data_IF_568991454045
#
_entry.id   IF_568991454045
#
_cell.length_a   1.000
_cell.length_b   1.000
_cell.length_c   1.000
_cell.angle_alpha   90.00
_cell.angle_beta   90.00
_cell.angle_gamma   90.00
#
_symmetry.space_group_name_H-M   'P 1'
#
loop_
_entity.id
_entity.type
_entity.pdbx_description
1 polymer ?
#
# COMPACT_ATOMS: atom_id res chain seq x y z
N UNK A 1 60.60 68.14 8.37
CA UNK A 1 60.75 66.31 7.55
C UNK A 1 59.03 66.23 7.94
N UNK A 2 57.89 66.18 7.45
CA UNK A 2 56.62 65.61 7.85
C UNK A 2 56.37 64.57 7.36
N UNK A 3 56.31 63.25 8.05
CA UNK A 3 55.48 61.78 7.57
C UNK A 3 54.14 62.24 7.80
N UNK A 4 53.57 62.26 6.63
CA UNK A 4 52.07 61.83 6.77
C UNK A 4 52.18 60.23 6.12
N UNK A 5 51.00 60.37 7.25
CA UNK A 5 50.35 58.89 7.71
C UNK A 5 49.09 58.61 7.03
N UNK A 6 48.62 57.72 5.91
CA UNK A 6 48.19 57.40 5.79
C UNK A 6 47.24 56.20 6.17
N UNK A 7 46.04 56.70 7.17
CA UNK A 7 45.02 55.93 7.25
C UNK A 7 44.09 55.34 6.13
N UNK A 8 44.57 53.87 6.01
CA UNK A 8 43.69 52.89 5.38
C UNK A 8 42.48 52.49 5.80
N UNK A 9 41.26 52.79 5.56
CA UNK A 9 40.31 52.32 6.28
C UNK A 9 39.76 51.23 5.64
N UNK A 10 39.49 49.97 6.14
CA UNK A 10 38.78 48.75 5.37
C UNK A 10 37.75 48.48 5.80
N UNK A 11 37.34 48.98 4.80
CA UNK A 11 34.95 48.61 5.07
C UNK A 11 35.17 47.38 4.11
N UNK A 12 35.11 46.03 5.22
CA UNK A 12 34.52 44.78 5.39
C UNK A 12 33.05 45.13 4.82
N UNK A 13 32.72 45.14 3.76
CA UNK A 13 31.25 44.64 3.44
C UNK A 13 30.93 43.15 3.70
N UNK A 14 30.14 43.13 4.85
CA UNK A 14 29.23 41.94 5.04
C UNK A 14 28.41 41.47 4.33
N UNK A 15 28.25 40.78 3.38
CA UNK A 15 27.34 40.27 2.58
C UNK A 15 26.62 39.31 3.28
N UNK A 16 25.59 39.90 3.75
CA UNK A 16 24.75 39.09 4.79
C UNK A 16 23.69 38.17 3.70
N UNK A 17 24.18 37.03 3.32
CA UNK A 17 23.35 35.71 2.30
C UNK A 17 22.62 35.64 3.35
N UNK A 18 20.79 36.28 2.69
CA UNK A 18 19.98 35.99 3.44
C UNK A 18 19.46 34.72 2.61
N UNK A 19 19.49 33.10 2.93
CA UNK A 19 18.91 31.83 2.62
C UNK A 19 17.42 32.22 2.81
N UNK A 20 17.13 32.70 1.66
CA UNK A 20 15.36 32.38 1.50
C UNK A 20 15.03 31.16 2.27
N UNK A 21 14.68 30.85 3.49
CA UNK A 21 13.76 30.08 3.99
C UNK A 21 12.26 29.78 3.06
N UNK A 22 12.12 29.19 2.60
CA UNK A 22 11.08 28.60 1.28
C UNK A 22 10.04 28.63 2.90
N UNK A 23 9.38 29.51 2.60
CA UNK A 23 8.10 29.88 3.73
C UNK A 23 7.49 28.61 3.59
N UNK A 24 7.37 27.84 4.74
CA UNK A 24 6.29 26.31 4.99
C UNK A 24 5.24 26.74 4.55
N UNK A 25 4.38 25.80 3.21
CA UNK A 25 3.27 25.63 2.94
C UNK A 25 2.54 25.72 3.89
N UNK A 26 1.08 26.76 4.13
CA UNK A 26 -0.05 26.00 4.94
C UNK A 26 -0.24 24.61 5.10
N UNK A 27 -1.26 24.06 6.11
CA UNK A 27 -1.68 22.64 6.12
C UNK A 27 -2.66 22.37 4.71
N UNK A 28 -3.13 23.47 4.60
CA UNK A 28 -4.40 23.46 3.26
C UNK A 28 -3.92 23.12 2.27
N UNK A 29 -2.50 24.26 1.82
CA UNK A 29 -1.95 24.14 0.54
C UNK A 29 -0.90 22.57 0.17
N UNK A 30 -0.53 22.01 1.14
CA UNK A 30 -0.32 20.84 1.37
C UNK A 30 -0.97 19.59 1.04
N UNK A 31 -2.09 19.91 1.40
CA UNK A 31 -3.25 18.61 1.10
C UNK A 31 -3.72 19.18 -0.32
N UNK A 32 -3.91 20.26 -0.57
CA UNK A 32 -4.37 20.43 -1.78
C UNK A 32 -3.40 20.42 -2.83
N UNK A 33 -1.83 20.39 -2.72
CA UNK A 33 -0.71 19.85 -3.44
C UNK A 33 -0.90 18.30 -3.71
N UNK A 34 -0.89 17.67 -2.53
CA UNK A 34 -1.10 16.02 -2.55
C UNK A 34 -1.80 15.81 -3.13
N UNK A 35 -3.32 16.17 -2.92
CA UNK A 35 -4.58 15.45 -3.99
C UNK A 35 -4.63 15.47 -5.39
N UNK A 36 -3.84 17.28 -5.67
CA UNK A 36 -3.97 17.56 -7.15
C UNK A 36 -2.97 16.55 -8.11
N UNK A 37 -1.73 16.47 -7.29
CA UNK A 37 -0.23 15.86 -7.66
C UNK A 37 -1.35 13.95 -8.18
N UNK A 38 -2.08 13.64 -7.07
CA UNK A 38 -2.17 12.34 -7.46
C UNK A 38 -2.77 12.29 -8.03
N UNK A 39 -4.02 13.27 -8.50
CA UNK A 39 -5.28 13.41 -9.57
C UNK A 39 -4.08 12.84 -10.90
N UNK A 40 -3.21 13.95 -11.14
CA UNK A 40 -2.57 13.96 -12.33
C UNK A 40 -1.88 12.82 -12.90
N UNK A 41 -2.06 11.71 -11.67
CA UNK A 41 -0.78 10.51 -11.66
C UNK A 41 0.52 11.32 -11.52
N UNK A 42 0.84 11.83 -11.15
CA UNK A 42 2.06 12.30 -10.27
C UNK A 42 2.48 12.43 -9.37
N UNK A 43 2.09 10.72 -9.18
CA UNK A 43 2.43 9.68 -7.52
C UNK A 43 3.38 10.25 -6.75
N UNK A 44 4.81 10.22 -7.00
CA UNK A 44 6.39 10.75 -6.83
C UNK A 44 5.93 12.32 -5.87
N UNK A 45 5.34 12.41 -6.62
CA UNK A 45 5.03 14.39 -6.68
C UNK A 45 4.26 14.13 -5.24
N UNK A 46 3.17 13.62 -5.27
CA UNK A 46 2.19 13.43 -4.35
C UNK A 46 2.44 13.65 -3.19
N UNK A 47 2.90 12.10 -2.98
CA UNK A 47 3.92 11.76 -1.76
C UNK A 47 4.64 12.19 -1.31
N UNK A 48 5.55 13.08 -1.79
CA UNK A 48 6.47 13.90 -1.02
C UNK A 48 5.07 15.17 -0.20
N UNK A 49 4.31 15.05 -0.35
CA UNK A 49 3.45 16.56 0.54
C UNK A 49 2.84 15.27 1.76
N UNK A 50 3.51 13.99 1.89
CA UNK A 50 2.79 13.10 2.67
C UNK A 50 3.33 12.30 3.68
N UNK A 51 3.22 11.97 4.49
CA UNK A 51 3.83 10.72 5.48
C UNK A 51 4.80 9.77 4.47
N UNK A 52 4.73 9.24 3.31
CA UNK A 52 5.23 8.35 2.37
C UNK A 52 6.63 8.88 1.54
N UNK A 53 6.87 10.47 2.25
CA UNK A 53 7.55 10.52 1.31
C UNK A 53 8.84 9.62 0.82
N UNK A 54 9.55 9.13 2.40
CA UNK A 54 10.76 8.15 2.37
C UNK A 54 10.35 7.11 1.83
N UNK A 55 9.33 6.82 1.35
CA UNK A 55 9.20 5.24 0.88
C UNK A 55 9.12 5.53 -0.65
N UNK A 56 8.63 6.77 -1.01
CA UNK A 56 8.60 6.40 -2.35
C UNK A 56 10.21 7.47 -3.14
N UNK A 57 10.91 8.24 -1.91
CA UNK A 57 12.45 8.77 -2.38
C UNK A 57 13.79 7.64 -2.67
N UNK A 58 12.81 6.70 -2.08
CA UNK A 58 14.18 5.43 -2.04
C UNK A 58 13.81 4.62 -3.25
N UNK A 59 12.88 4.46 -4.14
CA UNK A 59 12.36 3.84 -5.21
C UNK A 59 13.29 3.88 -6.64
N UNK A 60 13.76 2.98 -6.84
CA UNK A 60 14.21 3.19 -8.40
C UNK A 60 13.16 3.27 -9.67
N UNK A 61 13.47 4.01 -10.70
CA UNK A 61 12.64 4.15 -11.70
C UNK A 61 11.79 2.81 -12.29
N UNK A 62 12.45 1.78 -12.28
CA UNK A 62 11.66 0.10 -12.00
C UNK A 62 10.78 -0.40 -11.27
N UNK A 63 11.05 -0.16 -10.06
CA UNK A 63 10.24 0.20 -8.72
C UNK A 63 8.88 0.68 -8.73
N UNK A 64 9.37 1.79 -9.26
CA UNK A 64 8.06 2.93 -9.45
C UNK A 64 7.19 2.43 -10.11
N UNK A 65 7.88 1.95 -11.38
CA UNK A 65 6.48 1.58 -13.03
C UNK A 65 6.06 0.08 -11.96
N UNK A 66 6.72 -0.18 -11.44
CA UNK A 66 6.03 -2.09 -10.92
C UNK A 66 4.83 -1.46 -10.20
N UNK A 67 5.27 -0.13 -8.76
CA UNK A 67 3.75 0.01 -8.26
C UNK A 67 3.16 1.05 -8.50
N UNK A 68 3.33 1.32 -10.29
CA UNK A 68 2.07 2.25 -10.53
C UNK A 68 0.46 1.79 -10.84
N UNK A 69 0.40 0.54 -11.00
CA UNK A 69 -1.00 -0.15 -10.68
C UNK A 69 -1.41 -0.35 -9.64
N UNK A 70 -1.28 -0.21 -8.60
CA UNK A 70 -1.43 -0.04 -6.91
C UNK A 70 -2.13 1.32 -6.22
N UNK A 71 -0.91 2.43 -7.22
CA UNK A 71 -0.74 3.52 -6.58
C UNK A 71 -2.29 3.95 -7.44
N UNK A 72 -2.71 3.82 -9.19
CA UNK A 72 -3.90 3.98 -9.69
C UNK A 72 -4.86 3.43 -9.43
N UNK A 73 -4.88 2.05 -8.97
CA UNK A 73 -6.09 1.80 -8.15
C UNK A 73 -6.56 2.27 -7.37
N UNK A 74 -5.48 2.72 -6.36
CA UNK A 74 -6.21 2.99 -5.03
C UNK A 74 -6.69 4.54 -4.95
N UNK A 75 -5.96 5.30 -5.88
CA UNK A 75 -6.42 6.88 -6.21
C UNK A 75 -7.15 7.01 -7.49
N UNK A 76 -7.87 6.09 -7.68
CA UNK A 76 -8.89 6.00 -8.68
C UNK A 76 -10.33 7.06 -8.91
N UNK A 77 -10.50 6.98 -7.58
CA UNK A 77 -11.43 7.64 -7.05
C UNK A 77 -11.55 9.24 -6.52
N UNK A 78 -10.53 9.84 -7.06
CA UNK A 78 -10.19 11.24 -6.67
C UNK A 78 -11.04 11.73 -7.35
N UNK A 79 -12.08 12.64 -6.75
CA UNK A 79 -12.62 13.72 -7.22
C UNK A 79 -12.41 14.69 -8.27
N UNK A 80 -13.15 15.18 -8.75
CA UNK A 80 -12.84 16.63 -9.69
C UNK A 80 -12.58 17.14 -8.43
N UNK A 81 -13.34 17.91 -8.09
CA UNK A 81 -13.55 18.94 -6.89
C UNK A 81 -12.94 19.00 -5.88
N UNK A 82 -11.98 19.12 -5.36
CA UNK A 82 -11.57 19.20 -4.08
C UNK A 82 -11.65 20.66 -3.49
N UNK A 83 -12.15 21.38 -2.33
CA UNK A 83 -12.54 22.43 -1.43
C UNK A 83 -12.56 22.44 -0.45
N UNK A 84 -11.23 22.91 0.62
CA UNK A 84 -10.94 23.16 1.33
C UNK A 84 -12.07 23.96 2.41
N UNK A 85 -12.49 23.32 3.49
CA UNK A 85 -13.92 24.30 4.32
C UNK A 85 -13.20 24.66 5.51
N UNK A 86 -12.14 24.19 6.21
CA UNK A 86 -11.73 24.58 7.50
C UNK A 86 -10.14 24.11 7.64
N UNK A 87 -9.78 24.94 8.47
CA UNK A 87 -7.84 24.30 8.96
C UNK A 87 -7.92 24.75 10.56
N UNK A 88 -7.46 23.46 11.32
CA UNK A 88 -7.16 23.73 12.45
C UNK A 88 -5.54 22.81 12.86
N UNK A 89 -5.00 24.02 13.28
CA UNK A 89 -3.86 23.55 14.02
C UNK A 89 -3.28 23.33 15.61
N UNK A 90 -2.98 22.30 15.97
CA UNK A 90 -2.66 22.11 17.19
C UNK A 90 -1.24 21.09 17.27
N UNK A 91 -0.28 22.35 17.89
CA UNK A 91 1.51 22.04 17.97
C UNK A 91 2.20 21.82 16.69
N UNK A 92 2.09 20.31 16.51
CA UNK A 92 2.59 19.14 15.39
C UNK A 92 1.91 18.40 14.32
N UNK A 93 0.76 19.07 14.80
CA UNK A 93 -0.70 18.30 14.32
C UNK A 93 -1.54 19.63 13.32
N UNK A 94 -2.11 18.71 12.49
CA UNK A 94 -3.17 19.75 11.87
C UNK A 94 -4.52 18.81 11.05
N UNK A 95 -5.32 19.39 11.36
CA UNK A 95 -6.61 18.88 10.44
C UNK A 95 -7.34 19.46 9.27
N UNK A 96 -7.04 19.12 8.39
CA UNK A 96 -7.91 20.37 7.28
C UNK A 96 -9.51 19.56 6.82
N UNK A 97 -10.37 20.23 6.97
CA UNK A 97 -11.88 19.47 6.54
C UNK A 97 -11.90 19.87 4.95
N UNK A 98 -11.76 18.81 4.24
CA UNK A 98 -12.43 18.81 2.55
C UNK A 98 -13.68 18.71 2.38
N UNK A 99 -13.68 19.24 1.16
CA UNK A 99 -15.32 19.11 0.69
C UNK A 99 -14.87 18.04 -0.98
N UNK A 100 -15.56 16.62 -0.99
CA UNK A 100 -15.08 16.13 -2.24
C UNK A 100 -16.47 16.35 -3.25
N UNK A 101 -16.66 16.38 -4.63
CA UNK A 101 -17.63 16.63 -5.27
C UNK A 101 -18.47 17.93 -5.16
N UNK A 102 -18.29 18.69 -4.15
CA UNK A 102 -18.84 20.09 -4.36
C UNK A 102 -20.19 20.49 -3.13
N UNK A 103 -20.67 18.86 -2.55
CA UNK A 103 -22.12 18.94 -1.86
C UNK A 103 -21.83 18.37 -1.05
N UNK A 104 -20.97 16.90 -0.83
CA UNK A 104 -20.32 16.22 0.42
C UNK A 104 -20.30 16.70 2.02
N UNK A 105 -20.47 16.40 2.93
CA UNK A 105 -20.24 16.46 4.08
C UNK A 105 -18.11 16.78 4.21
N UNK A 106 -18.04 17.75 4.44
CA UNK A 106 -16.27 18.27 5.23
C UNK A 106 -15.90 16.83 5.67
N UNK A 107 -15.35 15.72 4.82
CA UNK A 107 -13.79 15.24 5.72
C UNK A 107 -13.00 15.78 6.00
N UNK A 108 -12.35 14.91 7.16
CA UNK A 108 -11.15 15.49 7.78
C UNK A 108 -9.79 14.81 7.49
N UNK A 109 -8.70 15.39 6.96
CA UNK A 109 -7.47 15.03 6.68
C UNK A 109 -6.43 15.46 7.77
N UNK A 110 -6.35 14.32 8.32
CA UNK A 110 -5.21 14.80 9.64
C UNK A 110 -3.57 15.37 8.12
N UNK A 111 -2.64 15.37 9.20
CA UNK A 111 -1.52 15.95 8.72
C UNK A 111 -0.65 16.50 10.61
N UNK A 112 0.83 15.70 10.01
CA UNK A 112 2.02 16.11 11.01
C UNK A 112 3.10 17.01 10.53
N UNK A 113 3.44 17.64 11.27
CA UNK A 113 4.64 18.08 10.96
C UNK A 113 5.75 17.79 11.12
N UNK A 114 6.62 17.60 10.16
CA UNK A 114 8.15 17.02 10.14
C UNK A 114 9.05 18.52 9.69
N UNK A 115 10.00 18.44 10.94
CA UNK A 115 10.92 19.64 10.64
C UNK A 115 10.06 21.24 10.83
N UNK A 116 10.33 21.80 9.19
CA UNK A 116 9.31 23.03 8.84
C UNK A 116 8.17 22.81 7.91
N UNK A 117 7.70 21.75 7.71
CA UNK A 117 7.04 20.74 6.81
C UNK A 117 5.94 20.41 7.17
N UNK A 118 4.64 20.74 6.40
CA UNK A 118 3.70 19.94 6.84
C UNK A 118 3.55 18.36 5.87
N UNK A 119 3.06 17.27 6.22
CA UNK A 119 2.89 15.83 5.69
C UNK A 119 1.49 15.00 5.73
N UNK A 120 0.90 15.13 4.83
CA UNK A 120 -0.70 14.44 5.01
C UNK A 120 0.08 13.02 5.61
N UNK A 121 -1.08 13.03 6.67
CA UNK A 121 -1.18 11.57 7.11
C UNK A 121 -1.10 12.29 9.17
N UNK A 122 -0.55 10.67 9.50
CA UNK A 122 -0.29 11.11 11.04
C UNK A 122 1.14 10.30 11.60
N UNK A 123 1.41 10.56 12.69
CA UNK A 123 2.51 10.10 13.33
C UNK A 123 2.73 8.57 13.14
N UNK A 124 2.37 7.59 13.37
CA UNK A 124 1.90 6.43 13.07
C UNK A 124 2.47 5.85 12.04
N UNK A 125 1.58 6.27 10.73
CA UNK A 125 2.17 6.27 9.90
C UNK A 125 3.47 6.67 9.12
N UNK A 126 3.71 7.83 10.02
CA UNK A 126 5.03 8.35 9.61
C UNK A 126 6.46 7.59 10.26
N UNK A 127 6.55 7.28 11.34
CA UNK A 127 7.11 6.31 12.34
C UNK A 127 7.21 5.00 11.26
N UNK A 128 6.32 4.74 11.44
CA UNK A 128 5.76 2.73 10.12
C UNK A 128 6.94 3.17 8.73
N UNK A 129 6.92 4.43 8.06
CA UNK A 129 6.93 4.60 6.81
C UNK A 129 8.97 5.16 7.26
N UNK A 130 8.79 5.60 7.85
CA UNK A 130 10.48 5.59 8.32
C UNK A 130 11.18 4.54 8.89
N UNK A 131 10.29 3.19 9.24
CA UNK A 131 11.33 2.21 9.58
C UNK A 131 11.52 1.38 8.34
N UNK A 132 10.53 1.31 7.37
CA UNK A 132 10.30 0.47 7.06
C UNK A 132 10.91 1.04 5.21
N UNK A 133 11.36 2.60 5.10
CA UNK A 133 12.03 2.67 3.78
C UNK A 133 11.27 2.86 2.76
N UNK A 134 12.21 2.50 1.34
CA UNK A 134 11.44 1.94 0.28
C UNK A 134 10.70 0.47 0.43
N UNK A 135 10.97 -0.36 1.36
CA UNK A 135 10.07 -1.35 1.19
C UNK A 135 8.79 -1.14 2.31
N UNK A 136 8.10 -0.35 2.04
CA UNK A 136 7.01 -0.14 2.70
C UNK A 136 5.94 -0.03 1.75
N UNK A 137 5.53 0.30 0.17
CA UNK A 137 4.54 -0.39 -0.27
C UNK A 137 4.52 -1.59 -0.97
N UNK A 138 5.90 -2.01 -1.04
CA UNK A 138 5.96 -3.64 -1.31
C UNK A 138 5.76 -4.46 -0.24
N UNK A 139 5.78 -4.36 0.83
CA UNK A 139 5.17 -4.93 1.88
C UNK A 139 3.93 -4.54 2.27
N UNK A 140 3.32 -3.90 2.16
CA UNK A 140 1.86 -2.98 2.33
C UNK A 140 1.32 -3.57 0.78
N UNK A 141 1.64 -3.76 -0.32
CA UNK A 141 1.08 -4.75 -1.50
C UNK A 141 1.42 -6.46 -0.99
N UNK A 142 2.05 -6.97 -0.61
CA UNK A 142 2.40 -8.16 -0.02
C UNK A 142 1.15 -8.48 1.28
N UNK A 143 0.89 -7.90 2.24
CA UNK A 143 -0.25 -7.90 3.04
C UNK A 143 -1.05 -8.24 2.56
N UNK A 144 -1.60 -7.45 1.74
CA UNK A 144 -2.91 -7.17 0.62
C UNK A 144 -3.37 -8.42 0.37
N UNK A 145 -1.99 -8.94 -0.86
CA UNK A 145 -2.17 -10.20 -1.34
C UNK A 145 -2.54 -11.28 -0.77
N UNK A 146 -1.48 -11.71 0.03
CA UNK A 146 -1.45 -12.39 1.38
C UNK A 146 -3.13 -12.65 1.89
N UNK A 147 -3.45 -11.47 2.39
CA UNK A 147 -4.74 -11.88 2.62
C UNK A 147 -6.15 -11.98 1.76
N UNK A 148 -5.92 -11.97 0.57
CA UNK A 148 -6.62 -12.03 -0.39
C UNK A 148 -6.58 -13.47 -0.80
N UNK A 149 -5.16 -13.89 -0.90
CA UNK A 149 -5.15 -15.72 -1.17
C UNK A 149 -5.16 -16.98 0.03
N UNK A 150 -5.67 -15.98 1.33
CA UNK A 150 -5.95 -16.54 2.34
C UNK A 150 -7.57 -16.64 2.02
N UNK A 151 -8.22 -15.85 1.53
CA UNK A 151 -9.51 -15.79 1.85
C UNK A 151 -10.12 -16.62 0.72
N UNK A 152 -9.24 -16.67 -0.75
CA UNK A 152 -9.41 -17.48 -1.86
C UNK A 152 -9.49 -18.84 -1.08
N UNK A 153 -8.38 -19.10 -0.85
CA UNK A 153 -8.45 -20.92 -0.45
C UNK A 153 -9.14 -21.26 0.67
N UNK A 154 -10.09 -20.20 1.40
CA UNK A 154 -11.15 -20.00 2.27
C UNK A 154 -12.52 -20.65 1.39
N UNK A 155 -12.69 -20.03 0.35
CA UNK A 155 -13.66 -20.05 -0.55
C UNK A 155 -13.72 -21.08 -1.39
N UNK A 156 -12.40 -21.58 -1.61
CA UNK A 156 -12.42 -23.11 -2.44
C UNK A 156 -12.81 -23.89 -1.01
N UNK A 157 -12.32 -23.85 -0.47
CA UNK A 157 -12.83 -24.95 0.65
C UNK A 157 -14.42 -25.54 0.85
N UNK A 158 -14.81 -23.60 1.58
CA UNK A 158 -16.08 -24.06 1.85
C UNK A 158 -17.21 -24.07 0.00
N UNK A 159 -16.79 -23.93 -1.41
CA UNK A 159 -17.17 -24.29 -2.29
C UNK A 159 -17.35 -25.84 -2.14
N UNK A 160 -16.21 -26.63 -2.11
CA UNK A 160 -15.55 -27.93 -1.93
C UNK A 160 -16.54 -28.39 -1.07
N UNK A 161 -16.48 -27.88 0.38
CA UNK A 161 -17.78 -28.13 1.45
C UNK A 161 -19.31 -28.60 1.03
N UNK A 162 -19.72 -27.64 0.37
CA UNK A 162 -20.80 -27.53 -0.65
C UNK A 162 -20.80 -28.57 -1.69
N UNK A 163 -20.29 -28.58 -2.86
CA UNK A 163 -20.66 -29.66 -3.70
C UNK A 163 -20.61 -30.70 -2.61
N UNK A 164 -19.60 -31.16 -2.39
CA UNK A 164 -19.30 -32.59 -1.49
C UNK A 164 -20.64 -33.11 -0.91
N UNK A 165 -21.75 -31.90 -0.37
CA UNK A 165 -23.20 -32.45 0.55
C UNK A 165 -23.70 -32.69 -0.78
N UNK A 166 -24.13 -32.11 -1.86
CA UNK A 166 -24.73 -32.04 -2.72
C UNK A 166 -24.56 -33.48 -3.63
N UNK A 167 -23.50 -33.66 -4.23
CA UNK A 167 -22.81 -34.55 -4.23
C UNK A 167 -21.95 -36.18 -3.89
N UNK A 168 -22.89 -36.37 -3.09
CA UNK A 168 -22.67 -37.76 -2.71
C UNK A 168 -21.17 -38.00 -1.63
N UNK A 169 -21.18 -36.82 -1.10
CA UNK A 169 -19.30 -37.23 -0.45
C UNK A 169 -18.35 -36.71 -1.49
N UNK A 170 -18.31 -36.60 -2.83
CA UNK A 170 -17.23 -35.99 -3.79
C UNK A 170 -16.89 -34.74 -3.98
N UNK A 171 -15.65 -34.41 -4.51
CA UNK A 171 -14.95 -33.17 -4.62
C UNK A 171 -14.89 -32.64 -6.02
N UNK A 172 -14.95 -31.40 -5.82
CA UNK A 172 -15.02 -30.69 -7.62
C UNK A 172 -13.76 -30.33 -8.46
N UNK A 173 -13.56 -30.31 -9.65
CA UNK A 173 -12.44 -29.40 -9.95
C UNK A 173 -12.33 -28.14 -9.78
N UNK A 174 -11.67 -27.19 -9.80
CA UNK A 174 -11.30 -25.97 -9.70
C UNK A 174 -12.21 -25.00 -10.88
N UNK A 175 -12.32 -25.91 -12.07
CA UNK A 175 -13.05 -25.45 -13.49
C UNK A 175 -14.61 -25.56 -12.92
N UNK A 176 -14.78 -26.63 -12.18
CA UNK A 176 -16.73 -27.21 -11.61
C UNK A 176 -16.96 -26.29 -11.04
N UNK A 177 -16.44 -25.69 -10.19
CA UNK A 177 -16.61 -25.11 -8.95
C UNK A 177 -16.77 -23.46 -9.43
N UNK A 178 -16.11 -22.87 -10.03
CA UNK A 178 -15.87 -22.08 -10.98
C UNK A 178 -17.11 -21.93 -11.62
N UNK A 179 -17.82 -22.92 -12.41
CA UNK A 179 -19.04 -22.98 -13.37
C UNK A 179 -19.73 -23.03 -12.82
N UNK A 180 -20.25 -23.17 -11.44
CA UNK A 180 -21.35 -23.58 -10.59
C UNK A 180 -21.08 -21.90 -9.27
N UNK A 181 -20.48 -21.15 -9.90
CA UNK A 181 -20.62 -19.99 -9.14
C UNK A 181 -19.97 -20.12 -7.87
N UNK A 182 -19.33 -21.33 -7.06
CA UNK A 182 -19.19 -21.22 -5.79
C UNK A 182 -17.50 -20.38 -5.42
N UNK A 183 -16.57 -20.60 -6.73
CA UNK A 183 -15.42 -20.01 -6.91
C UNK A 183 -15.43 -18.77 -8.03
N UNK A 184 -14.85 -17.23 -7.51
CA UNK A 184 -15.24 -16.38 -8.85
C UNK A 184 -13.69 -16.73 -9.63
N UNK A 185 -14.54 -16.13 -10.92
CA UNK A 185 -14.21 -16.03 -12.57
C UNK A 185 -12.71 -16.00 -12.60
N UNK A 186 -12.09 -14.75 -11.80
CA UNK A 186 -11.26 -14.46 -11.73
C UNK A 186 -9.72 -15.51 -11.22
N UNK A 187 -10.30 -16.69 -11.15
CA UNK A 187 -9.00 -17.23 -10.23
C UNK A 187 -8.81 -18.68 -12.01
N UNK A 188 -9.75 -18.57 -12.69
CA UNK A 188 -10.06 -19.36 -13.79
C UNK A 188 -8.51 -19.75 -14.54
N UNK A 189 -7.49 -18.83 -14.64
CA UNK A 189 -6.29 -18.94 -15.03
C UNK A 189 -5.13 -19.58 -13.99
N UNK A 190 -5.67 -19.52 -13.09
CA UNK A 190 -4.94 -20.28 -11.70
C UNK A 190 -3.84 -19.09 -11.10
N UNK A 191 -4.20 -17.92 -11.79
CA UNK A 191 -3.59 -16.42 -11.35
C UNK A 191 -4.55 -15.40 -10.56
N UNK A 192 -4.37 -15.31 -9.45
CA UNK A 192 -5.07 -13.62 -9.20
C UNK A 192 -4.44 -13.02 -8.19
N UNK A 193 -4.49 -11.95 -7.29
CA UNK A 193 -3.87 -10.91 -6.81
C UNK A 193 -2.32 -11.34 -6.29
N UNK A 194 -1.42 -11.95 -6.99
CA UNK A 194 -0.28 -11.53 -7.17
C UNK A 194 0.39 -13.52 -6.57
N UNK A 195 -0.85 -14.41 -6.58
CA UNK A 195 -0.65 -15.58 -5.94
C UNK A 195 -1.30 -16.65 -7.46
N UNK A 196 -0.52 -17.71 -7.64
CA UNK A 196 -0.98 -19.24 -7.92
C UNK A 196 -1.66 -20.19 -7.29
N UNK A 197 -2.82 -20.37 -7.71
CA UNK A 197 -3.51 -21.53 -7.20
C UNK A 197 -3.32 -22.77 -7.74
N UNK A 198 -3.55 -23.79 -6.80
CA UNK A 198 -3.90 -24.85 -7.52
C UNK A 198 -4.85 -25.63 -6.75
N UNK A 199 -6.02 -26.68 -6.99
CA UNK A 199 -6.97 -27.66 -6.20
C UNK A 199 -6.90 -28.72 -7.14
N UNK A 200 -6.22 -29.82 -5.69
CA UNK A 200 -5.97 -30.94 -6.41
C UNK A 200 -7.06 -32.12 -5.47
N UNK A 201 -7.61 -32.28 -6.15
CA UNK A 201 -8.62 -33.82 -5.84
C UNK A 201 -8.06 -35.21 -6.27
N UNK A 202 -8.25 -36.01 -5.14
CA UNK A 202 -7.83 -37.55 -5.41
C UNK A 202 -8.61 -38.20 -6.71
N UNK A 203 -8.06 -39.61 -6.96
CA UNK A 203 -8.66 -40.00 -7.84
C UNK A 203 -10.28 -40.39 -7.36
N UNK A 204 -10.35 -41.01 -5.91
CA UNK A 204 -11.52 -41.44 -5.77
C UNK A 204 -12.74 -40.09 -5.28
N UNK A 205 -12.04 -38.91 -5.95
CA UNK A 205 -13.06 -37.65 -5.52
C UNK A 205 -13.59 -37.55 -4.35
N UNK A 206 -12.69 -38.00 -3.35
CA UNK A 206 -13.15 -38.03 -1.40
C UNK A 206 -12.38 -37.06 -0.96
N UNK A 207 -11.51 -37.00 -1.30
CA UNK A 207 -10.41 -35.99 -0.65
C UNK A 207 -9.95 -34.77 -1.28
N UNK A 208 -9.54 -33.41 -1.48
CA UNK A 208 -8.65 -32.27 -1.77
C UNK A 208 -7.86 -31.63 -1.14
N UNK A 209 -6.78 -31.23 -1.48
CA UNK A 209 -6.29 -29.56 -1.17
C UNK A 209 -6.34 -28.49 -2.16
N UNK A 210 -6.20 -27.26 -1.91
CA UNK A 210 -5.75 -26.37 -2.65
C UNK A 210 -4.60 -25.85 -1.85
N UNK A 211 -3.88 -25.22 -3.15
CA UNK A 211 -2.31 -24.56 -2.82
C UNK A 211 -2.59 -23.29 -3.16
N UNK A 212 -1.55 -22.34 -2.51
CA UNK A 212 -1.55 -20.57 -3.02
C UNK A 212 -0.29 -20.46 -2.83
N UNK A 213 0.82 -20.03 -3.96
CA UNK A 213 2.24 -19.76 -3.48
C UNK A 213 1.97 -18.25 -4.62
N UNK A 214 3.01 -17.61 -3.91
CA UNK A 214 3.17 -15.89 -4.76
C UNK A 214 4.01 -16.29 -5.64
N UNK A 215 3.65 -15.12 -6.85
CA UNK A 215 4.15 -15.48 -8.10
C UNK A 215 5.60 -14.86 -7.89
N UNK A 216 5.77 -14.17 -7.24
CA UNK A 216 7.58 -13.44 -6.74
C UNK A 216 7.46 -13.73 -5.82
N UNK A 217 7.86 -14.16 -5.18
CA UNK A 217 8.47 -14.18 -4.05
C UNK A 217 9.19 -12.88 -3.41
N UNK A 218 8.71 -12.54 -2.44
CA UNK A 218 9.10 -10.79 -1.76
C UNK A 218 8.53 -10.26 -2.56
N UNK A 219 7.99 -10.12 -3.26
CA UNK A 219 7.28 -8.85 -3.96
C UNK A 219 5.45 -8.99 -3.98
N UNK A 220 5.13 -10.26 -4.25
CA UNK A 220 3.53 -10.69 -4.81
C UNK A 220 3.16 -11.09 -3.53
N UNK A 221 4.28 -11.60 -2.10
CA UNK A 221 3.82 -12.48 -0.97
C UNK A 221 4.88 -13.30 -0.70
N UNK A 222 4.68 -13.42 0.38
CA UNK A 222 6.04 -14.46 0.94
C UNK A 222 5.12 -15.55 1.59
N UNK A 223 4.54 -15.59 2.32
CA UNK A 223 3.45 -16.76 2.80
C UNK A 223 3.24 -17.31 1.70
N UNK A 224 3.85 -18.92 1.52
CA UNK A 224 2.89 -20.11 0.97
C UNK A 224 1.94 -20.59 1.74
N UNK A 225 0.33 -20.81 1.09
CA UNK A 225 -0.24 -21.51 1.56
C UNK A 225 -0.55 -23.16 1.13
N UNK A 226 -1.17 -23.88 2.00
CA UNK A 226 -2.22 -25.02 1.77
C UNK A 226 -3.04 -24.56 2.66
N UNK A 227 -4.45 -25.78 1.83
CA UNK A 227 -6.23 -25.72 2.58
C UNK A 227 -6.84 -26.61 2.46
N UNK A 228 -6.84 -27.20 3.38
CA UNK A 228 -7.74 -28.82 3.03
C UNK A 228 -9.32 -28.46 3.71
N UNK A 229 -9.70 -29.58 4.16
CA UNK A 229 -11.44 -29.67 5.30
C UNK A 229 -10.91 -29.17 6.61
N UNK A 230 -9.77 -29.17 6.82
CA UNK A 230 -8.98 -28.84 8.41
C UNK A 230 -8.38 -27.13 8.31
N UNK A 231 -8.54 -26.37 7.74
CA UNK A 231 -8.56 -25.67 7.38
C UNK A 231 -7.51 -24.65 6.34
N UNK A 232 -7.26 -23.45 6.91
CA UNK A 232 -5.53 -22.79 5.92
C UNK A 232 -4.81 -22.80 7.00
N UNK A 233 -3.07 -23.73 6.48
CA UNK A 233 -2.14 -23.42 7.08
C UNK A 233 -1.41 -22.55 5.88
N UNK A 234 -0.54 -21.74 6.67
CA UNK A 234 0.44 -20.90 6.11
C UNK A 234 2.02 -20.34 6.27
N UNK A 235 3.23 -20.67 5.96
CA UNK A 235 4.45 -20.39 6.63
C UNK A 235 5.13 -19.64 5.33
N UNK A 236 6.46 -18.68 5.58
CA UNK A 236 6.97 -18.57 4.65
C UNK A 236 8.62 -19.18 4.62
N UNK A 237 8.26 -20.07 3.25
CA UNK A 237 8.51 -21.09 2.58
C UNK A 237 9.73 -20.66 1.71
N UNK A 238 10.18 -19.36 1.58
CA UNK A 238 10.83 -18.64 0.70
C UNK A 238 9.85 -19.22 -1.00
N UNK A 239 8.75 -19.46 -1.23
CA UNK A 239 7.79 -19.55 -2.41
C UNK A 239 7.94 -21.18 -1.90
N UNK A 240 8.56 -21.82 -1.78
CA UNK A 240 8.14 -23.09 -2.06
C UNK A 240 6.90 -23.59 -1.38
N UNK A 241 6.44 -24.54 -1.95
CA UNK A 241 5.03 -25.21 -1.33
C UNK A 241 4.68 -25.30 0.15
N UNK A 242 3.67 -24.92 0.78
CA UNK A 242 3.02 -25.20 2.05
C UNK A 242 2.36 -26.92 2.18
N UNK A 243 2.13 -27.12 3.69
CA UNK A 243 1.73 -28.54 3.40
C UNK A 243 0.80 -28.96 5.00
N UNK A 244 0.56 -29.79 4.98
CA UNK A 244 -0.97 -29.99 5.71
C UNK A 244 0.09 -29.92 7.25
N UNK A 245 1.37 -30.10 7.22
CA UNK A 245 2.33 -30.10 8.59
C UNK A 245 2.79 -28.43 8.60
N UNK A 246 2.67 -27.72 8.10
CA UNK A 246 2.80 -25.78 8.23
C UNK A 246 1.75 -25.43 9.25
N UNK A 247 2.01 -24.56 9.80
CA UNK A 247 1.39 -23.96 11.03
C UNK A 247 -0.17 -23.59 10.50
N UNK A 248 -1.38 -23.71 10.83
CA UNK A 248 -2.68 -23.21 10.82
C UNK A 248 -2.01 -21.49 11.01
N UNK A 249 -2.59 -21.04 9.61
CA UNK A 249 -2.26 -19.27 9.34
C UNK A 249 -3.54 -18.72 9.98
N UNK A 250 -3.07 -17.61 10.62
CA UNK A 250 -4.13 -16.85 11.15
C UNK A 250 -3.71 -15.21 10.68
N UNK A 251 -4.71 -14.72 9.84
CA UNK A 251 -4.58 -13.19 9.68
C UNK A 251 -4.11 -12.52 10.45
N UNK A 252 -3.19 -11.33 9.92
CA UNK A 252 -2.78 -10.32 10.80
C UNK A 252 -4.08 -9.22 10.81
#
# INVERSE_FOLDING_TARGET
MKRSIISIIAIALLVATVLAQKKAGSPTDTVISFYRALKEKRYVEGFRHSVYRNAVEGLTPAELQDLEPDFARTFAAIPDKIEPSGEQISGQTATVSLKFGGSGEAQPVALVRAGNEWLVGDKETLDLVNAQGRSFFFNARMLVNEGEAYEMLQRIIGAEIIYSRKFEGKNASLQELIRLGGVPKDIEDGETSGYRFALTVSPDERTFFAVALPTLYGKTGKISFYGDINGVHGEDLKGQQATARSPIYQPK
#
